data_IF_123150869661
#
_entry.id   IF_123150869661
#
_cell.length_a   1.000
_cell.length_b   1.000
_cell.length_c   1.000
_cell.angle_alpha   90.00
_cell.angle_beta   90.00
_cell.angle_gamma   90.00
#
_symmetry.space_group_name_H-M   'P 1'
#
loop_
_entity.id
_entity.type
_entity.pdbx_description
1 polymer ?
#
# COMPACT_ATOMS: atom_id res chain seq x y z
N UNK A 1 -1.69 7.31 10.63
CA UNK A 1 -1.79 7.20 9.57
C UNK A 1 -1.27 8.17 8.48
N UNK A 2 -0.03 7.31 7.56
CA UNK A 2 0.55 8.10 6.58
C UNK A 2 -0.39 7.92 5.13
N UNK A 3 -0.23 9.42 4.68
CA UNK A 3 -0.95 9.89 3.86
C UNK A 3 -0.51 10.18 2.37
N UNK A 4 -0.91 10.11 1.45
CA UNK A 4 0.01 10.20 -0.03
C UNK A 4 -0.12 11.87 -0.34
N UNK A 5 -0.34 12.25 -1.19
CA UNK A 5 -0.74 13.56 -1.92
C UNK A 5 -1.44 14.07 -1.83
N UNK A 6 -1.47 15.48 -0.98
CA UNK A 6 -2.89 15.73 -0.76
C UNK A 6 -3.76 16.25 -2.19
N UNK A 7 -5.08 16.03 -2.29
CA UNK A 7 -6.09 15.78 -3.25
C UNK A 7 -5.97 14.64 -4.32
N UNK A 8 -5.17 14.23 -4.02
CA UNK A 8 -4.45 12.64 -4.71
C UNK A 8 -6.12 11.68 -4.39
N UNK A 9 -6.46 10.90 -5.56
CA UNK A 9 -7.72 10.29 -5.51
C UNK A 9 -7.22 8.99 -4.75
N UNK A 10 -5.90 8.58 -4.79
CA UNK A 10 -5.72 7.15 -3.97
C UNK A 10 -5.59 7.69 -2.83
N UNK A 11 -4.84 8.49 -2.36
CA UNK A 11 -4.68 9.21 -0.89
C UNK A 11 -5.92 9.08 -0.15
N UNK A 12 -7.07 9.47 -0.74
CA UNK A 12 -8.31 10.21 -0.32
C UNK A 12 -8.83 8.39 0.18
N UNK A 13 -9.11 7.77 -1.29
CA UNK A 13 -9.97 6.24 -0.86
C UNK A 13 -8.95 5.50 0.00
N UNK A 14 -7.59 5.33 0.14
CA UNK A 14 -6.87 4.36 0.71
C UNK A 14 -7.40 4.70 2.43
N UNK A 15 -7.17 6.24 2.37
CA UNK A 15 -7.38 6.45 3.80
C UNK A 15 -8.69 6.34 4.49
N UNK A 16 -9.57 6.42 3.37
CA UNK A 16 -11.31 6.56 4.33
C UNK A 16 -12.23 5.41 3.98
N UNK A 17 -11.29 4.67 3.18
CA UNK A 17 -11.69 2.95 3.20
C UNK A 17 -10.80 2.14 4.19
N UNK A 18 -9.59 2.55 4.64
CA UNK A 18 -8.96 1.83 5.47
C UNK A 18 -9.68 2.09 6.88
N UNK A 19 -9.67 3.28 6.99
CA UNK A 19 -10.71 3.88 8.34
C UNK A 19 -12.40 3.08 8.48
N UNK A 20 -13.18 3.02 7.63
CA UNK A 20 -14.24 2.42 7.33
C UNK A 20 -14.41 0.96 7.42
N UNK A 21 -13.29 0.38 6.81
CA UNK A 21 -13.23 -1.01 7.31
C UNK A 21 -12.99 -1.41 8.68
N UNK A 22 -12.31 -1.33 9.40
CA UNK A 22 -12.42 -1.00 10.70
C UNK A 22 -13.58 -0.80 11.56
N UNK A 23 -13.63 0.56 11.26
CA UNK A 23 -15.48 0.54 11.83
C UNK A 23 -16.60 -0.69 11.61
N UNK A 24 -16.92 -1.17 10.05
CA UNK A 24 -17.64 -2.25 9.70
C UNK A 24 -17.26 -3.68 10.81
N UNK A 25 -16.05 -3.36 10.69
CA UNK A 25 -15.52 -5.02 11.22
C UNK A 25 -15.57 -4.16 13.23
N UNK A 26 -16.33 -3.24 13.23
CA UNK A 26 -16.36 -3.02 15.01
C UNK A 26 -14.98 -3.09 15.83
N UNK A 27 -13.81 -2.79 15.07
CA UNK A 27 -12.81 -2.87 15.84
C UNK A 27 -12.50 -1.40 15.93
N UNK A 28 -12.33 -1.78 17.67
CA UNK A 28 -12.19 -0.40 18.42
C UNK A 28 -10.43 -0.07 18.26
N UNK A 29 -10.01 1.67 17.53
CA UNK A 29 -9.41 2.04 16.64
C UNK A 29 -9.32 3.59 17.68
N UNK A 30 -8.42 4.28 18.14
CA UNK A 30 -8.02 5.62 18.26
C UNK A 30 -7.81 6.42 17.16
N UNK A 31 -7.79 7.14 16.71
CA UNK A 31 -6.71 7.62 16.15
C UNK A 31 -5.73 8.94 16.26
N UNK A 32 -4.48 8.65 16.71
CA UNK A 32 -3.53 9.37 17.02
C UNK A 32 -3.20 10.22 16.16
N UNK A 33 -2.80 10.37 15.35
CA UNK A 33 -2.14 11.01 14.06
C UNK A 33 -2.71 10.57 12.95
N UNK A 34 -2.74 11.71 11.90
CA UNK A 34 -2.35 11.36 10.72
C UNK A 34 -1.58 12.73 9.73
N UNK A 35 -0.68 12.46 8.50
CA UNK A 35 0.00 13.51 8.33
C UNK A 35 0.36 13.14 6.90
N UNK A 36 0.69 13.53 5.55
CA UNK A 36 1.00 13.79 4.41
C UNK A 36 2.57 13.14 4.36
N UNK A 37 2.68 12.21 3.92
CA UNK A 37 4.17 11.80 3.15
C UNK A 37 4.34 11.44 2.14
N UNK A 38 3.67 12.44 0.91
CA UNK A 38 3.43 12.59 -0.17
C UNK A 38 4.21 11.98 -1.04
N UNK A 39 4.02 9.98 -0.89
CA UNK A 39 4.36 8.81 -1.25
C UNK A 39 5.43 8.42 -0.64
N UNK A 40 6.62 9.24 -0.02
CA UNK A 40 7.62 9.46 -0.22
C UNK A 40 8.37 8.46 1.13
N UNK A 41 9.51 7.63 1.60
CA UNK A 41 9.58 7.13 2.36
C UNK A 41 10.55 7.76 3.11
N UNK A 42 11.04 8.88 2.69
CA UNK A 42 12.01 9.80 3.75
C UNK A 42 10.90 10.82 4.27
N UNK A 43 9.95 11.04 3.96
CA UNK A 43 8.99 12.22 4.39
C UNK A 43 8.26 11.10 5.74
N UNK A 44 7.79 10.18 5.34
CA UNK A 44 7.56 9.27 6.11
C UNK A 44 8.01 8.68 7.47
N UNK A 45 9.44 8.52 7.14
CA UNK A 45 10.29 8.21 8.32
C UNK A 45 10.13 9.12 9.34
N UNK A 46 10.29 10.69 8.57
CA UNK A 46 10.48 12.45 9.29
C UNK A 46 9.23 12.01 10.01
N UNK A 47 7.92 11.67 9.61
CA UNK A 47 6.57 12.11 10.12
C UNK A 47 6.66 10.68 11.29
N UNK A 48 7.40 9.53 11.23
CA UNK A 48 7.18 8.51 12.33
C UNK A 48 8.25 8.58 13.51
N UNK A 49 9.09 9.60 12.96
CA UNK A 49 10.05 10.19 14.03
C UNK A 49 9.15 11.08 15.27
N UNK A 50 8.74 11.90 14.36
CA UNK A 50 7.95 12.68 15.35
C UNK A 50 6.83 12.35 16.15
N UNK A 51 5.82 11.09 15.71
CA UNK A 51 5.08 10.86 15.94
C UNK A 51 5.30 9.68 17.46
N UNK A 52 6.80 8.74 17.48
CA UNK A 52 7.49 7.94 18.21
C UNK A 52 7.73 8.87 19.69
N UNK A 53 8.21 9.95 19.25
CA UNK A 53 8.53 11.23 20.49
C UNK A 53 7.09 11.65 21.31
N UNK A 54 5.85 12.05 20.09
CA UNK A 54 5.02 12.64 20.86
C UNK A 54 3.91 11.14 21.39
N UNK A 55 3.90 9.89 20.80
CA UNK A 55 3.13 9.07 21.52
C UNK A 55 3.73 7.80 21.74
N UNK A 56 5.00 7.77 21.24
CA UNK A 56 5.47 6.52 22.12
C UNK A 56 5.18 5.28 21.58
N UNK A 57 4.97 4.56 23.08
CA UNK A 57 4.29 3.12 22.80
C UNK A 57 2.51 3.46 22.35
N UNK A 58 2.32 4.32 23.10
CA UNK A 58 0.79 4.06 22.34
C UNK A 58 0.55 4.05 21.05
N UNK A 59 1.37 4.20 20.12
CA UNK A 59 1.39 3.49 18.48
C UNK A 59 1.44 2.13 18.29
N UNK A 60 0.43 1.55 18.47
CA UNK A 60 0.23 0.14 18.00
C UNK A 60 -0.16 -0.69 16.60
N UNK A 61 -0.78 0.19 15.65
CA UNK A 61 -0.86 0.33 14.11
C UNK A 61 -0.30 1.69 13.24
N UNK A 62 0.57 1.22 12.02
CA UNK A 62 0.63 2.43 11.22
C UNK A 62 -0.02 1.97 9.97
N UNK A 63 -1.06 2.64 9.01
CA UNK A 63 -1.66 2.60 8.05
C UNK A 63 -0.72 3.65 6.90
N UNK A 64 0.01 3.09 6.21
CA UNK A 64 0.36 3.94 5.37
C UNK A 64 -0.48 3.68 3.44
N UNK A 65 -0.63 4.82 2.70
CA UNK A 65 -1.46 4.90 1.30
C UNK A 65 -0.55 4.24 0.55
N UNK A 66 1.03 3.75 0.53
CA UNK A 66 1.51 2.56 0.18
C UNK A 66 2.95 2.30 0.55
N UNK A 67 3.55 1.55 0.07
CA UNK A 67 4.87 0.53 0.52
C UNK A 67 5.41 1.49 0.98
N UNK A 68 5.86 2.83 -0.05
CA UNK A 68 7.42 3.31 0.11
C UNK A 68 7.05 4.24 1.93
N UNK A 69 5.89 4.93 2.21
CA UNK A 69 5.74 5.21 3.48
C UNK A 69 5.63 4.06 4.36
N UNK A 70 5.11 3.16 4.19
CA UNK A 70 5.05 1.95 5.05
C UNK A 70 6.71 1.26 5.46
N UNK A 71 7.37 1.51 4.49
CA UNK A 71 9.25 1.12 4.93
C UNK A 71 10.02 2.34 5.29
N UNK A 72 9.01 3.80 5.23
CA UNK A 72 9.71 4.83 5.83
C UNK A 72 9.12 4.62 7.51
N UNK A 73 8.45 4.44 8.19
CA UNK A 73 8.09 4.12 9.51
C UNK A 73 8.61 3.51 9.99
N UNK A 74 8.95 1.81 9.13
CA UNK A 74 9.57 0.70 9.77
C UNK A 74 11.04 1.09 10.07
N UNK A 75 12.04 2.16 8.85
CA UNK A 75 13.33 2.90 9.14
C UNK A 75 12.71 3.42 10.44
N UNK A 76 12.03 4.64 10.82
CA UNK A 76 11.96 5.63 12.03
C UNK A 76 12.29 4.56 13.18
N UNK A 77 11.24 3.50 13.25
CA UNK A 77 11.21 2.82 14.53
C UNK A 77 13.03 2.19 14.93
N UNK A 78 13.22 1.25 13.75
CA UNK A 78 14.38 0.65 13.77
C UNK A 78 15.33 1.62 14.06
N UNK A 79 16.05 2.83 13.61
CA UNK A 79 16.54 3.94 13.86
C UNK A 79 16.15 4.29 15.49
N UNK A 80 15.02 4.46 16.00
CA UNK A 80 14.82 4.99 17.24
C UNK A 80 14.93 3.53 18.05
N UNK A 81 15.61 2.56 17.88
CA UNK A 81 16.44 1.31 18.34
C UNK A 81 15.43 0.22 18.70
N UNK A 82 14.28 0.23 18.40
CA UNK A 82 13.31 -0.74 18.31
C UNK A 82 13.40 -2.01 18.08
N UNK A 83 13.66 -2.81 18.72
CA UNK A 83 13.40 -4.26 18.14
C UNK A 83 12.65 -4.83 17.13
N UNK A 84 12.70 -5.57 15.95
CA UNK A 84 11.28 -5.99 15.32
C UNK A 84 10.12 -6.70 15.93
N UNK A 85 10.56 -6.91 17.33
CA UNK A 85 9.13 -7.99 17.87
C UNK A 85 8.60 -6.69 18.31
N UNK A 86 9.23 -5.44 18.49
CA UNK A 86 8.20 -4.53 19.64
C UNK A 86 7.58 -3.50 18.19
N UNK A 87 7.99 -3.62 16.48
CA UNK A 87 7.35 -2.54 15.68
C UNK A 87 6.25 -2.86 16.15
N UNK A 88 4.96 -1.56 16.07
CA UNK A 88 3.99 -1.38 15.79
C UNK A 88 3.35 -2.78 14.41
N UNK A 89 2.00 -2.83 14.28
CA UNK A 89 1.51 -3.78 13.38
C UNK A 89 1.63 -2.61 12.07
N UNK A 90 2.63 -2.37 11.22
CA UNK A 90 2.52 -1.58 9.81
C UNK A 90 1.97 -2.54 8.49
N UNK A 91 1.06 -1.86 8.23
CA UNK A 91 0.72 -2.08 6.51
C UNK A 91 0.56 -0.96 5.05
N UNK A 92 1.16 -1.50 4.20
CA UNK A 92 1.11 -0.42 2.85
C UNK A 92 0.00 -0.68 2.20
N UNK A 93 0.07 -1.06 0.55
CA UNK A 93 -0.35 -0.64 -0.47
C UNK A 93 1.17 -1.14 -1.52
N UNK A 94 1.06 -1.64 -2.70
CA UNK A 94 1.35 -1.85 -4.24
C UNK A 94 2.27 -3.15 -4.14
N UNK A 95 2.38 -4.02 -3.15
CA UNK A 95 3.67 -4.72 -3.11
C UNK A 95 4.85 -5.07 -3.90
N UNK A 96 4.99 -3.99 -3.87
CA UNK A 96 6.60 -3.04 -4.01
C UNK A 96 7.61 -4.36 -3.55
N UNK A 97 8.66 -4.76 -4.39
CA UNK A 97 9.84 -5.48 -4.16
C UNK A 97 10.61 -5.51 -2.72
N UNK A 98 10.55 -4.06 -2.41
CA UNK A 98 10.99 -4.10 -0.65
C UNK A 98 10.17 -4.22 -0.11
N UNK A 99 8.97 -4.20 -0.03
CA UNK A 99 7.71 -4.16 0.67
C UNK A 99 7.43 -5.93 0.69
N UNK A 100 7.55 -6.90 -0.07
CA UNK A 100 7.57 -8.30 -0.30
C UNK A 100 8.56 -8.25 0.75
N UNK A 101 9.98 -8.14 0.38
CA UNK A 101 11.63 -8.54 1.48
C UNK A 101 10.85 -8.63 3.24
N UNK A 102 10.23 -6.90 3.08
CA UNK A 102 10.09 -6.69 4.71
C UNK A 102 8.70 -7.71 4.90
N UNK A 103 7.87 -7.89 4.03
CA UNK A 103 6.97 -8.82 4.39
C UNK A 103 7.18 -10.18 5.00
N UNK A 104 8.36 -10.18 4.16
CA UNK A 104 9.16 -12.15 4.41
C UNK A 104 10.07 -11.82 5.43
N UNK A 105 10.95 -10.74 5.94
CA UNK A 105 11.61 -10.76 7.20
C UNK A 105 10.20 -10.34 8.78
N UNK A 106 9.27 -10.13 8.53
CA UNK A 106 8.31 -9.52 9.13
C UNK A 106 8.32 -8.48 9.92
N UNK A 107 9.03 -7.35 9.05
CA UNK A 107 9.12 -6.58 9.63
C UNK A 107 7.56 -5.37 8.62
N UNK A 108 7.12 -5.75 8.23
CA UNK A 108 5.42 -4.83 7.73
C UNK A 108 4.70 -6.71 7.53
N UNK A 109 3.69 -6.22 8.28
CA UNK A 109 2.50 -7.25 8.45
C UNK A 109 2.05 -7.95 7.33
N UNK A 110 1.83 -6.69 6.35
CA UNK A 110 1.40 -6.65 4.71
C UNK A 110 0.68 -5.96 4.16
N UNK A 111 0.53 -5.99 2.68
CA UNK A 111 0.42 -4.93 2.14
C UNK A 111 -0.50 -5.68 0.75
N UNK A 112 -1.12 -4.84 0.00
CA UNK A 112 -2.22 -4.97 -0.93
C UNK A 112 -1.41 -4.54 -2.60
N UNK A 113 -1.43 -6.25 -3.34
CA UNK A 113 -0.90 -5.95 -4.52
C UNK A 113 -1.76 -4.64 -5.42
N UNK A 114 -0.95 -4.06 -6.06
CA UNK A 114 -1.60 -3.02 -7.35
C UNK A 114 -0.89 -3.28 -8.17
N UNK A 115 -1.55 -4.40 -9.32
CA UNK A 115 -0.87 -5.51 -10.25
C UNK A 115 -0.36 -3.81 -11.58
N UNK A 116 0.65 -3.52 -11.45
CA UNK A 116 1.39 -2.54 -12.14
C UNK A 116 1.55 -3.81 -13.50
N UNK A 117 2.32 -5.10 -13.31
CA UNK A 117 2.54 -5.73 -14.58
C UNK A 117 1.38 -6.26 -15.55
N UNK A 118 0.10 -5.92 -15.01
CA UNK A 118 -1.38 -6.57 -15.03
C UNK A 118 -1.65 -5.09 -16.07
N UNK A 119 -1.46 -3.96 -15.46
CA UNK A 119 -2.09 -2.73 -15.65
C UNK A 119 -1.14 -2.68 -17.60
N UNK A 120 0.07 -2.72 -17.24
CA UNK A 120 1.10 -2.81 -18.43
C UNK A 120 0.70 -3.46 -19.64
N UNK A 121 0.02 -4.74 -18.86
CA UNK A 121 -0.63 -5.40 -20.62
C UNK A 121 -1.58 -5.44 -20.78
N UNK A 122 -2.58 -4.67 -20.08
CA UNK A 122 -3.87 -4.25 -20.30
C UNK A 122 -3.97 -2.92 -21.30
N UNK A 123 -3.01 -2.20 -20.88
CA UNK A 123 -2.74 -0.40 -21.76
C UNK A 123 -1.82 -1.34 -23.11
N UNK A 124 -0.64 -2.07 -22.92
CA UNK A 124 -0.07 -2.83 -24.53
C UNK A 124 -1.75 -3.09 -25.23
N UNK A 125 -2.48 -3.72 -24.61
CA UNK A 125 -3.30 -4.38 -25.71
C UNK A 125 -4.46 -3.63 -26.08
N UNK A 126 -4.53 -2.36 -25.36
CA UNK A 126 -5.67 -1.51 -25.91
C UNK A 126 -4.86 -1.11 -26.67
N UNK A 127 -3.48 -0.10 -26.87
CA UNK A 127 -2.84 -0.01 -27.48
C UNK A 127 -2.81 -0.56 -28.98
N UNK A 128 -2.60 -1.95 -29.00
CA UNK A 128 -2.61 -2.34 -30.23
C UNK A 128 -3.76 -2.83 -30.68
N UNK A 129 -4.63 -3.04 -29.91
CA UNK A 129 -6.14 -2.70 -30.88
C UNK A 129 -5.81 -1.67 -31.78
N UNK A 130 -6.07 -0.37 -30.78
CA UNK A 130 -6.10 0.76 -31.67
C UNK A 130 -5.19 1.13 -32.67
N UNK A 131 -3.95 0.67 -32.80
CA UNK A 131 -3.31 0.57 -33.71
C UNK A 131 -3.91 0.03 -34.95
N UNK A 132 -4.16 -1.27 -34.47
CA UNK A 132 -4.65 -2.07 -35.49
C UNK A 132 -6.01 -2.17 -36.46
N UNK A 133 -6.71 -0.49 -35.70
CA UNK A 133 -8.05 -0.11 -36.17
C UNK A 133 -9.01 -1.01 -35.51
N UNK A 134 -8.87 -1.64 -34.46
CA UNK A 134 -9.85 -2.37 -34.04
C UNK A 134 -10.46 -1.13 -32.97
N UNK A 135 -11.83 -2.06 -32.65
CA UNK A 135 -12.39 -1.23 -31.00
C UNK A 135 -11.74 -2.26 -29.80
N UNK A 136 -11.07 -1.40 -28.91
CA UNK A 136 -10.69 -1.73 -27.98
C UNK A 136 -11.80 -2.72 -27.01
N UNK A 137 -12.82 -2.24 -26.74
CA UNK A 137 -14.18 -2.68 -25.98
C UNK A 137 -14.50 -3.83 -26.60
N UNK A 138 -14.79 -3.89 -27.73
CA UNK A 138 -15.47 -5.00 -28.17
C UNK A 138 -14.25 -6.23 -28.24
N UNK A 139 -13.03 -5.83 -28.58
CA UNK A 139 -11.58 -7.07 -29.01
C UNK A 139 -11.56 -7.57 -27.84
N UNK A 140 -11.14 -6.68 -26.36
CA UNK A 140 -10.71 -6.85 -24.90
C UNK A 140 -11.99 -7.12 -24.04
N UNK A 141 -12.92 -7.20 -24.54
CA UNK A 141 -14.38 -7.44 -23.57
C UNK A 141 -14.30 -6.35 -22.47
N UNK A 142 -14.16 -5.29 -22.76
CA UNK A 142 -13.72 -4.08 -21.93
C UNK A 142 -15.13 -4.02 -20.96
N UNK A 143 -15.41 -3.76 -20.22
CA UNK A 143 -16.54 -3.23 -19.47
C UNK A 143 -17.35 -1.88 -19.68
N UNK A 144 -18.83 -1.72 -19.80
CA UNK A 144 -18.73 -0.61 -20.74
C UNK A 144 -18.25 -0.17 -22.05
N UNK A 145 -17.72 -1.13 -22.39
CA UNK A 145 -16.50 -0.91 -23.58
C UNK A 145 -15.22 -0.02 -23.51
N UNK A 146 -14.36 0.56 -21.68
CA UNK A 146 -14.08 1.16 -21.51
C UNK A 146 -13.10 0.40 -20.54
N UNK A 147 -13.83 -0.48 -19.67
CA UNK A 147 -12.91 -0.19 -18.75
C UNK A 147 -12.04 -1.42 -18.38
N UNK A 148 -10.97 -1.43 -17.86
CA UNK A 148 -10.65 -2.97 -17.67
C UNK A 148 -10.44 -2.64 -16.32
N UNK A 149 -10.63 -3.59 -15.71
CA UNK A 149 -10.39 -3.87 -13.95
C UNK A 149 -9.61 -4.54 -13.60
N UNK A 150 -8.30 -4.39 -12.51
CA UNK A 150 -7.35 -5.38 -12.40
C UNK A 150 -8.31 -5.49 -10.76
N UNK A 151 -8.14 -6.52 -10.06
CA UNK A 151 -8.29 -7.21 -8.61
C UNK A 151 -7.28 -6.72 -7.89
N UNK A 152 -7.18 -5.60 -6.61
CA UNK A 152 -6.26 -5.66 -5.58
C UNK A 152 -6.47 -7.26 -4.87
N UNK A 153 -5.20 -7.54 -4.34
CA UNK A 153 -5.02 -8.90 -3.82
C UNK A 153 -3.91 -8.62 -2.69
N UNK A 154 -4.60 -8.57 -1.54
CA UNK A 154 -4.12 -9.01 -0.31
C UNK A 154 -2.84 -9.57 -0.21
N UNK A 155 -1.58 -9.24 0.25
CA UNK A 155 -0.18 -9.50 0.60
C UNK A 155 0.02 -9.90 1.86
N UNK A 156 0.46 -11.29 2.63
CA UNK A 156 0.31 -11.01 3.78
C UNK A 156 1.40 -12.34 3.77
N UNK A 157 2.29 -12.30 5.25
CA UNK A 157 2.71 -13.88 5.08
C UNK A 157 2.83 -15.16 4.54
N UNK A 158 1.41 -15.21 4.46
CA UNK A 158 0.81 -16.34 4.31
C UNK A 158 0.76 -16.83 3.22
N UNK A 159 0.44 -15.52 2.25
CA UNK A 159 0.48 -16.00 0.49
C UNK A 159 1.68 -15.65 0.02
N UNK A 160 2.42 -14.63 0.61
CA UNK A 160 3.94 -13.91 0.13
C UNK A 160 4.72 -15.13 -1.20
N UNK A 161 4.74 -16.12 -0.62
CA UNK A 161 5.62 -16.56 -1.78
C UNK A 161 4.74 -17.09 -3.35
N UNK A 162 3.47 -16.59 -3.50
CA UNK A 162 2.72 -16.21 -4.74
C UNK A 162 3.29 -14.60 -5.44
N UNK A 163 3.50 -14.03 -5.18
CA UNK A 163 4.40 -12.65 -5.35
C UNK A 163 5.81 -12.72 -5.52
N UNK A 164 6.49 -13.26 -5.05
CA UNK A 164 8.32 -13.34 -5.12
C UNK A 164 8.62 -14.01 -6.50
N UNK A 165 9.44 -13.64 -7.41
CA UNK A 165 9.80 -14.07 -8.70
C UNK A 165 10.45 -15.56 -8.66
N UNK A 166 9.70 -16.12 -9.06
CA UNK A 166 10.43 -17.54 -9.57
C UNK A 166 11.95 -17.52 -9.80
N UNK A 167 12.38 -18.48 -9.09
CA UNK A 167 14.02 -18.30 -8.59
C UNK A 167 14.75 -19.27 -10.29
#
# INVERSE_FOLDING_TARGET
>A
MLEGEPGHQDALMRTEYSVKALMTAAVPVEKLANDNANWERGQASLRMEQWLQEFGDAIEVVFANNDDMALGAIDACLDAGMEQEDLPFIVGVDATPPALEAVAQGTLQGTVQNDAAGQAEQILAICCAVMGGKDPGTTLNLEDGKYAWLEYTTVTAENLAEFLPEE
#
